data_IF_762088754098
#
_entry.id   IF_762088754098
#
_cell.length_a   1.000
_cell.length_b   1.000
_cell.length_c   1.000
_cell.angle_alpha   90.00
_cell.angle_beta   90.00
_cell.angle_gamma   90.00
#
_symmetry.space_group_name_H-M   'P 1'
#
loop_
_entity.id
_entity.type
_entity.pdbx_description
1 polymer ?
#
# COMPACT_ATOMS: atom_id res chain seq x y z
N UNK A 1 47.26 -27.65 -61.78
CA UNK A 1 48.24 -26.81 -61.26
C UNK A 1 48.77 -26.65 -59.57
N UNK A 2 49.37 -27.38 -59.04
CA UNK A 2 49.33 -26.82 -57.51
C UNK A 2 50.33 -26.10 -56.98
N UNK A 3 49.95 -25.87 -55.76
CA UNK A 3 50.85 -24.72 -54.80
C UNK A 3 49.95 -23.39 -55.13
N UNK A 4 50.11 -22.26 -54.07
CA UNK A 4 50.49 -22.21 -52.50
C UNK A 4 49.74 -21.82 -51.92
N UNK A 5 50.29 -22.60 -50.39
CA UNK A 5 49.71 -21.66 -48.83
C UNK A 5 49.83 -20.48 -48.73
N UNK A 6 48.99 -19.66 -48.09
CA UNK A 6 49.27 -18.07 -47.45
C UNK A 6 48.86 -18.62 -46.37
N UNK A 7 49.33 -18.21 -45.22
CA UNK A 7 49.02 -18.79 -43.64
C UNK A 7 48.71 -16.99 -43.28
N UNK A 8 47.61 -16.87 -43.48
CA UNK A 8 47.86 -15.37 -42.84
C UNK A 8 47.04 -15.40 -41.49
N UNK A 9 47.11 -15.36 -40.30
CA UNK A 9 46.73 -15.68 -38.81
C UNK A 9 45.57 -14.43 -38.66
N UNK A 10 44.52 -14.80 -38.64
CA UNK A 10 43.31 -13.84 -38.20
C UNK A 10 42.94 -14.23 -36.58
N UNK A 11 43.95 -13.48 -35.71
CA UNK A 11 43.49 -13.40 -34.43
C UNK A 11 42.19 -13.06 -34.60
N UNK A 12 41.18 -13.89 -34.33
CA UNK A 12 40.09 -12.83 -33.64
C UNK A 12 39.76 -13.08 -32.10
N UNK A 13 40.49 -12.00 -32.13
CA UNK A 13 40.70 -11.50 -30.07
C UNK A 13 39.10 -11.63 -30.34
N UNK A 14 38.28 -13.20 -29.26
CA UNK A 14 37.69 -12.83 -28.65
C UNK A 14 37.30 -11.81 -27.40
N UNK A 15 36.41 -11.12 -27.96
CA UNK A 15 36.67 -9.74 -26.67
C UNK A 15 34.99 -10.06 -25.88
N UNK A 16 35.50 -11.49 -25.18
CA UNK A 16 34.80 -11.36 -23.86
C UNK A 16 33.98 -10.07 -23.27
N UNK A 17 33.06 -9.51 -23.81
CA UNK A 17 32.58 -8.49 -22.74
C UNK A 17 32.12 -9.44 -22.19
N UNK A 18 33.25 -9.16 -20.80
CA UNK A 18 32.42 -9.68 -19.42
C UNK A 18 31.36 -8.42 -18.96
N UNK A 19 30.36 -8.40 -18.68
CA UNK A 19 29.26 -8.88 -18.16
C UNK A 19 29.70 -7.89 -17.15
N UNK A 20 29.90 -6.96 -16.74
CA UNK A 20 29.99 -6.26 -15.16
C UNK A 20 28.38 -6.46 -14.67
N UNK A 21 28.21 -7.31 -14.22
CA UNK A 21 27.05 -7.19 -13.38
C UNK A 21 26.85 -6.01 -12.91
N UNK A 22 25.89 -5.09 -13.12
CA UNK A 22 25.07 -4.00 -12.94
C UNK A 22 25.10 -4.19 -11.05
N UNK A 23 26.27 -3.56 -10.57
CA UNK A 23 25.95 -3.84 -9.12
C UNK A 23 24.68 -4.35 -8.36
N UNK A 24 24.41 -4.72 -7.66
CA UNK A 24 23.49 -5.05 -6.45
C UNK A 24 23.40 -4.15 -5.42
N UNK A 25 23.23 -3.21 -6.08
CA UNK A 25 23.33 -1.63 -5.30
C UNK A 25 22.45 -2.20 -4.06
N UNK A 26 23.34 -2.94 -3.33
CA UNK A 26 23.55 -2.58 -1.51
C UNK A 26 21.94 -2.20 -1.35
N UNK A 27 20.78 -2.67 -1.46
CA UNK A 27 19.96 -3.07 -0.36
C UNK A 27 19.94 -3.32 0.71
N UNK A 28 20.99 -3.24 1.40
CA UNK A 28 21.48 -2.96 2.81
C UNK A 28 20.26 -2.10 3.76
N UNK A 29 19.57 -2.61 4.48
CA UNK A 29 19.44 -2.36 5.90
C UNK A 29 18.53 -0.75 6.01
N UNK A 30 17.91 -0.23 5.11
CA UNK A 30 16.86 0.54 6.06
C UNK A 30 15.85 -0.62 6.41
N UNK A 31 15.60 -0.55 7.95
CA UNK A 31 14.88 -1.34 8.18
C UNK A 31 13.15 -0.28 8.50
N UNK A 32 12.59 -0.54 6.85
CA UNK A 32 11.63 0.07 6.49
C UNK A 32 10.25 -0.57 7.61
N UNK A 33 9.55 0.44 8.14
CA UNK A 33 8.14 0.42 8.44
C UNK A 33 7.28 -0.40 7.89
N UNK A 34 6.81 -1.69 8.44
CA UNK A 34 6.11 -2.88 8.15
C UNK A 34 4.58 -2.08 8.12
N UNK A 35 3.83 -1.34 6.58
CA UNK A 35 2.72 -0.82 6.73
C UNK A 35 1.82 -1.01 5.38
N UNK A 36 1.36 -2.04 5.55
CA UNK A 36 0.71 -3.01 4.58
C UNK A 36 -0.50 -2.17 4.20
N UNK A 37 -0.36 -1.53 3.17
CA UNK A 37 -0.84 -0.45 2.37
C UNK A 37 -1.02 -0.71 0.82
N UNK A 38 -1.79 -0.41 0.45
CA UNK A 38 -3.50 0.10 0.52
C UNK A 38 -4.15 -1.30 1.05
N UNK A 39 -4.80 -0.85 2.16
CA UNK A 39 -6.03 -2.18 2.37
C UNK A 39 -6.62 -2.07 1.31
N UNK A 40 -7.50 -3.76 1.49
CA UNK A 40 -8.79 -4.24 0.02
C UNK A 40 -9.86 -3.25 0.34
N UNK A 41 -10.56 -3.10 -0.97
CA UNK A 41 -11.53 -2.75 -0.82
C UNK A 41 -12.70 -3.01 -0.64
N UNK A 42 -13.73 -2.88 0.90
CA UNK A 42 -14.68 -3.85 1.53
C UNK A 42 -15.58 -4.53 0.37
N UNK A 43 -15.85 -5.66 0.69
CA UNK A 43 -16.47 -7.24 0.10
C UNK A 43 -17.24 -7.65 0.71
N UNK A 44 -18.12 -8.16 0.36
CA UNK A 44 -19.17 -9.30 0.97
C UNK A 44 -18.50 -10.09 2.05
N UNK A 45 -17.49 -10.74 1.01
CA UNK A 45 -16.46 -11.81 1.52
C UNK A 45 -15.53 -11.27 2.71
N UNK A 46 -14.74 -10.13 2.88
CA UNK A 46 -14.15 -9.51 3.70
C UNK A 46 -15.04 -8.94 4.71
N UNK A 47 -16.11 -8.61 4.52
CA UNK A 47 -16.85 -7.85 5.68
C UNK A 47 -16.81 -8.42 7.13
N UNK A 48 -17.11 -9.40 7.88
CA UNK A 48 -16.88 -9.82 8.88
C UNK A 48 -15.62 -9.79 9.22
N UNK A 49 -13.97 -9.66 8.47
CA UNK A 49 -13.20 -9.72 9.03
C UNK A 49 -12.92 -8.36 9.47
N UNK A 50 -13.14 -7.58 8.63
CA UNK A 50 -13.39 -5.97 8.89
C UNK A 50 -14.16 -5.72 10.03
N UNK A 51 -15.11 -6.17 10.16
CA UNK A 51 -15.86 -5.54 11.47
C UNK A 51 -15.68 -6.04 12.62
N UNK A 52 -15.20 -7.76 12.84
CA UNK A 52 -15.01 -8.71 13.82
C UNK A 52 -13.69 -8.59 14.48
N UNK A 53 -12.77 -8.66 13.54
CA UNK A 53 -10.91 -8.63 13.77
C UNK A 53 -10.63 -7.14 13.56
N UNK A 54 -11.38 -6.12 13.58
CA UNK A 54 -10.50 -4.54 14.11
C UNK A 54 -9.54 -4.24 14.95
N UNK A 55 -9.71 -4.69 16.22
CA UNK A 55 -8.71 -5.00 17.29
C UNK A 55 -7.84 -5.68 17.34
N UNK A 56 -7.61 -6.75 16.47
CA UNK A 56 -6.81 -7.64 16.11
C UNK A 56 -5.58 -6.79 14.95
N UNK A 57 -5.95 -5.60 14.48
CA UNK A 57 -4.78 -6.07 13.29
C UNK A 57 -4.12 -4.21 13.50
N UNK A 58 -3.04 -4.05 13.26
CA UNK A 58 -2.26 -2.85 13.50
C UNK A 58 -2.38 -1.32 13.96
N UNK A 59 -2.49 -0.79 14.32
CA UNK A 59 -2.40 0.93 14.70
C UNK A 59 -0.89 1.69 14.48
N UNK A 60 -0.88 2.77 13.67
CA UNK A 60 0.17 3.17 13.31
C UNK A 60 0.28 4.35 14.00
N UNK A 61 0.68 4.49 15.18
CA UNK A 61 0.78 5.65 16.39
C UNK A 61 2.27 6.53 15.73
N UNK A 62 2.15 7.57 16.30
CA UNK A 62 3.84 8.34 16.02
C UNK A 62 4.67 7.39 16.73
N UNK A 63 4.66 6.88 17.86
CA UNK A 63 5.52 6.23 18.46
C UNK A 63 6.23 4.50 17.42
N UNK A 64 5.34 4.10 16.49
CA UNK A 64 5.60 3.29 15.67
C UNK A 64 7.14 3.49 14.71
N UNK A 65 6.90 5.20 14.11
CA UNK A 65 7.61 5.26 13.08
C UNK A 65 8.92 5.70 13.73
N UNK A 66 10.04 5.75 13.34
CA UNK A 66 11.63 6.04 13.59
C UNK A 66 11.10 7.75 13.19
N UNK A 67 12.23 8.61 14.03
CA UNK A 67 12.13 9.78 14.00
C UNK A 67 12.53 10.48 12.87
N UNK A 68 13.56 9.48 11.96
CA UNK A 68 14.01 10.12 10.41
C UNK A 68 12.98 10.11 9.11
N UNK A 69 12.99 10.82 8.61
CA UNK A 69 12.30 10.35 7.08
C UNK A 69 11.31 9.66 6.61
N UNK A 70 10.47 9.07 7.21
CA UNK A 70 9.69 7.73 7.10
C UNK A 70 8.15 8.54 7.03
N UNK A 71 7.99 9.87 6.06
CA UNK A 71 6.80 10.66 6.63
C UNK A 71 5.73 10.24 5.40
N UNK A 72 6.09 9.51 4.55
CA UNK A 72 4.99 8.36 3.52
C UNK A 72 4.54 7.46 4.14
N UNK A 73 5.40 6.43 5.07
CA UNK A 73 4.72 5.52 5.87
C UNK A 73 3.96 6.03 7.04
N UNK A 74 4.31 7.07 7.42
CA UNK A 74 3.51 7.91 8.80
C UNK A 74 1.90 7.89 8.06
N UNK A 75 1.90 8.74 6.83
CA UNK A 75 0.43 8.92 6.20
C UNK A 75 -0.17 7.63 5.51
N UNK A 76 0.18 6.58 5.10
CA UNK A 76 -0.30 5.46 5.04
C UNK A 76 -0.69 4.74 6.29
N UNK A 77 0.02 4.85 6.92
CA UNK A 77 -0.29 4.84 8.79
C UNK A 77 -1.19 5.26 9.66
N UNK A 78 -1.41 6.84 9.05
CA UNK A 78 -2.80 7.59 9.49
C UNK A 78 -3.63 7.16 8.77
N UNK A 79 -3.87 7.24 7.21
CA UNK A 79 -4.78 6.35 6.86
C UNK A 79 -5.59 5.22 7.15
N UNK A 80 -4.44 4.37 7.09
CA UNK A 80 -4.86 3.05 7.75
C UNK A 80 -5.85 3.46 9.24
N UNK A 81 -5.80 4.32 9.91
CA UNK A 81 -5.90 4.48 11.50
C UNK A 81 -7.31 4.82 11.41
N UNK A 82 -7.34 5.60 10.33
CA UNK A 82 -8.78 6.52 10.04
C UNK A 82 -9.48 5.41 9.80
N UNK A 83 -9.28 4.54 8.89
CA UNK A 83 -9.99 3.44 7.88
C UNK A 83 -11.10 2.68 8.74
N UNK A 84 -9.84 2.17 9.95
CA UNK A 84 -10.28 1.35 11.00
C UNK A 84 -11.28 2.07 11.69
N UNK A 85 -10.85 3.47 12.27
CA UNK A 85 -11.88 3.99 13.34
C UNK A 85 -13.13 3.99 12.71
N UNK A 86 -13.21 4.62 10.87
CA UNK A 86 -14.57 4.62 10.16
C UNK A 86 -15.27 3.46 10.22
N UNK A 87 -14.66 2.07 9.86
CA UNK A 87 -14.94 0.93 10.14
C UNK A 87 -15.75 0.17 11.00
N UNK A 88 -15.15 1.10 12.32
CA UNK A 88 -15.82 0.70 13.72
C UNK A 88 -17.37 1.40 13.64
N UNK A 89 -17.31 2.30 12.69
CA UNK A 89 -18.43 3.27 12.97
C UNK A 89 -19.76 2.58 12.09
N UNK A 90 -18.86 2.27 10.94
CA UNK A 90 -20.19 1.42 9.99
C UNK A 90 -20.32 0.24 10.54
N UNK A 91 -19.74 -0.70 10.86
CA UNK A 91 -20.36 -1.95 11.74
C UNK A 91 -21.14 -1.99 12.59
N UNK A 92 -21.10 -0.53 13.33
CA UNK A 92 -22.48 -0.59 14.81
C UNK A 92 -23.77 0.16 13.27
N UNK A 93 -24.14 -0.20 12.20
CA UNK A 93 -25.50 -0.01 11.33
C UNK A 93 -25.75 -1.33 11.07
N UNK A 94 -27.29 -0.89 10.20
CA UNK A 94 -28.10 -1.81 9.87
C UNK A 94 -27.04 -3.08 8.96
N UNK A 95 -27.36 -4.07 8.94
CA UNK A 95 -26.90 -5.12 8.33
C UNK A 95 -26.69 -4.96 6.47
N UNK A 96 -27.71 -4.23 6.13
CA UNK A 96 -28.04 -3.91 4.50
C UNK A 96 -27.40 -2.41 4.23
N UNK A 97 -26.79 -1.57 5.29
CA UNK A 97 -25.92 -0.61 5.24
C UNK A 97 -24.19 -0.50 5.01
N UNK A 98 -24.12 -1.84 6.30
CA UNK A 98 -22.52 -2.08 6.45
C UNK A 98 -21.95 -1.92 5.62
N UNK A 99 -22.08 -2.80 4.21
CA UNK A 99 -21.36 -3.26 3.30
C UNK A 99 -21.04 -1.44 2.26
N UNK A 100 -22.10 -0.69 1.94
CA UNK A 100 -21.68 0.35 1.35
C UNK A 100 -21.21 1.42 2.08
N UNK A 101 -21.45 1.58 3.50
CA UNK A 101 -20.97 2.48 4.23
C UNK A 101 -19.34 2.13 4.66
N UNK A 102 -18.94 0.84 4.77
CA UNK A 102 -17.50 0.63 4.78
C UNK A 102 -16.95 0.89 3.28
N UNK A 103 -17.58 0.92 2.10
CA UNK A 103 -16.92 0.76 0.25
C UNK A 103 -16.97 2.36 0.68
N UNK A 104 -17.69 3.23 1.01
CA UNK A 104 -17.74 5.19 1.39
C UNK A 104 -16.96 5.41 1.87
N UNK A 105 -16.25 5.18 3.38
CA UNK A 105 -15.56 4.96 3.86
C UNK A 105 -13.89 5.05 3.65
N UNK A 106 -13.80 3.75 2.93
CA UNK A 106 -12.44 3.29 2.20
C UNK A 106 -12.17 4.36 0.44
N UNK A 107 -13.38 4.64 -0.01
CA UNK A 107 -13.43 5.88 -1.09
C UNK A 107 -12.65 7.23 -0.64
N UNK A 108 -13.21 7.77 0.58
CA UNK A 108 -12.71 8.51 0.97
C UNK A 108 -11.78 8.89 1.88
N UNK A 109 -11.56 8.01 2.74
CA UNK A 109 -9.80 7.63 3.52
C UNK A 109 -8.93 7.65 2.07
N UNK A 110 -8.94 6.59 1.13
CA UNK A 110 -7.88 7.01 0.35
C UNK A 110 -7.95 8.44 -0.86
N UNK A 111 -8.94 8.92 -0.90
CA UNK A 111 -9.30 10.33 -1.15
C UNK A 111 -8.46 11.61 -0.47
N UNK A 112 -8.59 11.63 0.99
CA UNK A 112 -7.74 12.34 1.62
C UNK A 112 -6.28 12.02 1.97
N UNK A 113 -5.99 10.74 1.68
CA UNK A 113 -4.85 10.00 1.77
C UNK A 113 -3.80 10.81 0.57
N UNK A 114 -5.09 10.69 -0.77
CA UNK A 114 -4.41 11.49 -2.04
C UNK A 114 -4.65 12.65 -1.49
N UNK A 115 -5.10 13.61 -0.98
CA UNK A 115 -5.05 15.12 -0.78
C UNK A 115 -3.85 15.56 0.54
N UNK A 116 -3.76 14.59 1.16
CA UNK A 116 -2.50 14.66 2.08
C UNK A 116 -1.09 14.29 1.44
N UNK A 117 -0.70 13.23 0.64
CA UNK A 117 0.43 13.33 -0.05
C UNK A 117 0.42 14.21 -1.36
N UNK A 118 -0.42 14.85 -1.69
CA UNK A 118 -0.23 15.82 -2.53
C UNK A 118 0.11 17.10 -2.07
N UNK A 119 0.02 17.85 -0.83
CA UNK A 119 0.39 18.53 -0.01
C UNK A 119 1.90 18.65 0.41
N UNK A 120 2.50 18.03 0.09
CA UNK A 120 3.59 17.32 0.32
C UNK A 120 5.01 17.45 -0.69
N UNK A 121 6.52 18.24 -0.72
CA UNK A 121 6.99 18.13 -1.82
C UNK A 121 7.89 16.55 -2.24
N UNK A 122 6.95 15.39 -1.83
CA UNK A 122 7.41 14.48 -2.10
C UNK A 122 6.31 14.14 -3.76
N UNK A 123 7.00 12.97 -4.56
CA UNK A 123 6.26 12.49 -5.14
C UNK A 123 4.99 11.70 -4.19
N UNK A 124 3.72 11.94 -4.69
CA UNK A 124 2.40 10.90 -4.00
C UNK A 124 2.94 9.59 -4.45
N UNK A 125 1.79 8.92 -3.83
CA UNK A 125 1.17 7.54 -3.68
C UNK A 125 0.97 7.37 -5.12
N UNK A 126 1.34 6.41 -5.66
CA UNK A 126 1.17 6.03 -7.49
C UNK A 126 -0.43 6.11 -8.04
N UNK A 127 -1.00 5.35 -7.33
CA UNK A 127 -2.54 5.52 -7.32
C UNK A 127 -2.80 6.68 -7.31
N UNK A 128 -2.83 7.57 -6.33
CA UNK A 128 -3.36 9.38 -6.56
C UNK A 128 -3.11 10.33 -7.56
N UNK A 129 -2.71 9.50 -9.13
CA UNK A 129 -2.14 10.47 -10.69
C UNK A 129 -3.74 9.85 -10.67
N UNK A 130 -4.08 8.96 -10.45
CA UNK A 130 -5.41 8.23 -10.93
C UNK A 130 -6.41 9.25 -11.00
N UNK A 131 -7.83 9.05 -11.35
CA UNK A 131 -9.09 10.11 -11.09
C UNK A 131 -10.26 9.20 -11.24
N UNK A 132 -11.06 8.89 -10.57
CA UNK A 132 -12.66 8.47 -10.96
C UNK A 132 -12.38 6.72 -10.31
N UNK A 133 -13.43 6.04 -11.09
CA UNK A 133 -12.99 4.59 -10.72
C UNK A 133 -11.40 4.01 -11.08
N UNK A 134 -10.94 4.58 -12.07
CA UNK A 134 -9.10 3.84 -12.14
C UNK A 134 -8.47 4.17 -10.93
N UNK A 135 -8.95 5.16 -10.18
CA UNK A 135 -7.84 5.34 -8.67
C UNK A 135 -8.54 4.13 -7.65
N UNK A 136 -9.72 3.89 -7.85
CA UNK A 136 -10.05 2.55 -6.94
C UNK A 136 -9.35 1.31 -7.12
N UNK A 137 -9.64 0.87 -8.67
CA UNK A 137 -8.90 -0.30 -9.07
C UNK A 137 -7.53 0.41 -9.15
N UNK A 138 -6.36 0.64 -9.17
CA UNK A 138 -5.35 0.87 -8.79
C UNK A 138 -5.11 0.33 -6.89
N UNK A 139 -6.04 1.32 -6.29
CA UNK A 139 -5.77 1.12 -4.80
C UNK A 139 -6.55 -0.16 -4.57
N UNK A 140 -6.74 -0.78 -5.23
CA UNK A 140 -7.54 -2.69 -4.82
C UNK A 140 -6.75 -3.47 -6.05
N UNK A 141 -5.37 -3.28 -6.50
CA UNK A 141 -4.48 -4.00 -7.41
C UNK A 141 -2.95 -4.85 -6.81
N UNK A 142 -2.78 -4.42 -5.86
CA UNK A 142 -1.51 -5.27 -5.25
C UNK A 142 -2.27 -4.88 -3.20
N UNK A 143 -2.50 -5.96 -3.11
CA UNK A 143 -2.86 -6.21 -1.58
C UNK A 143 -2.32 -6.90 -0.77
N UNK A 144 -1.57 -6.30 0.12
CA UNK A 144 -0.86 -7.34 1.02
C UNK A 144 -1.84 -7.74 2.37
N UNK A 145 -3.10 -7.25 2.53
CA UNK A 145 -3.76 -8.42 3.60
C UNK A 145 -5.34 -8.14 2.72
N UNK A 146 -5.50 -8.84 1.72
CA UNK A 146 -6.80 -8.89 1.13
C UNK A 146 -8.23 -9.37 2.41
N UNK A 147 -7.69 -9.94 2.55
CA UNK A 147 -8.78 -10.31 3.93
C UNK A 147 -9.04 -9.94 4.95
N UNK A 148 -8.40 -9.12 5.15
CA UNK A 148 -8.61 -8.04 6.92
C UNK A 148 -7.85 -8.70 8.27
N UNK A 149 -6.67 -9.91 7.49
CA UNK A 149 -6.86 -11.17 8.51
C UNK A 149 -6.11 -10.08 10.02
N UNK A 150 -6.04 -10.53 11.16
CA UNK A 150 -5.68 -10.41 12.42
C UNK A 150 -4.61 -10.36 12.79
N UNK A 151 -3.48 -9.95 13.72
CA UNK A 151 -2.56 -10.45 13.86
C UNK A 151 -3.12 -11.51 14.99
N UNK A 152 -2.21 -12.71 15.12
CA UNK A 152 -2.53 -13.37 16.63
C UNK A 152 -1.92 -12.94 18.00
N UNK A 153 -2.93 -12.66 18.58
CA UNK A 153 -2.56 -12.23 20.23
C UNK A 153 -1.93 -10.79 20.16
N UNK A 154 -2.61 -9.72 19.15
CA UNK A 154 -2.20 -9.10 19.66
C UNK A 154 -4.03 -7.93 19.71
N UNK A 155 -3.91 -7.02 20.24
CA UNK A 155 -4.75 -5.64 20.94
C UNK A 155 -4.66 -4.59 20.07
N UNK A 156 -5.04 -3.63 19.27
CA UNK A 156 -4.97 -2.37 18.81
C UNK A 156 -4.84 -1.66 20.07
N UNK A 157 -3.95 -0.58 20.05
CA UNK A 157 -3.97 0.78 21.11
C UNK A 157 -5.39 1.84 20.76
N UNK A 158 -5.41 2.15 21.39
CA UNK A 158 -6.53 3.60 21.09
C UNK A 158 -5.71 4.64 20.62
N UNK A 159 -6.23 4.69 19.24
CA UNK A 159 -5.87 6.24 18.29
C UNK A 159 -7.00 7.29 18.56
N UNK A 160 -6.27 8.40 18.81
CA UNK A 160 -6.87 9.30 18.83
C UNK A 160 -7.83 9.60 17.51
N UNK A 161 -8.95 10.06 18.22
CA UNK A 161 -10.27 10.32 17.06
C UNK A 161 -9.18 11.90 16.65
N UNK A 162 -9.27 11.37 14.90
CA UNK A 162 -8.63 12.59 13.90
C UNK A 162 -9.46 13.15 13.02
N UNK A 163 -10.76 12.64 12.79
CA UNK A 163 -11.81 13.02 11.72
C UNK A 163 -13.43 12.64 11.76
N UNK A 164 -13.70 13.34 11.41
CA UNK A 164 -15.24 12.83 11.37
C UNK A 164 -15.66 12.34 9.59
N UNK A 165 -15.95 11.31 9.60
CA UNK A 165 -16.67 10.85 8.80
C UNK A 165 -18.53 10.84 8.87
N UNK A 166 -18.62 10.89 7.36
CA UNK A 166 -20.31 11.10 6.86
C UNK A 166 -20.84 10.02 5.97
N UNK A 167 -21.52 9.08 6.25
CA UNK A 167 -21.81 7.92 5.41
C UNK A 167 -23.06 8.72 4.73
N UNK A 168 -23.68 8.87 3.63
CA UNK A 168 -24.54 9.11 2.82
C UNK A 168 -25.65 8.05 2.24
N UNK A 169 -26.35 6.90 3.20
CA UNK A 169 -27.33 6.40 2.57
C UNK A 169 -28.09 6.25 1.18
N UNK A 170 -27.75 7.50 0.22
CA UNK A 170 -28.11 7.91 -0.64
C UNK A 170 -27.62 7.44 -1.81
N UNK A 171 -26.52 7.08 -1.64
CA UNK A 171 -24.97 6.95 -2.48
C UNK A 171 -24.83 5.51 -2.45
N UNK A 172 -25.91 4.70 -2.18
CA UNK A 172 -25.71 2.97 -1.98
C UNK A 172 -26.96 3.44 -3.19
#
# INVERSE_FOLDING_TARGET
MIWISGLSGFFFALLTLHGADVGETKRNSLKEPDVPFPPACPTAENLAAICHHGQGRPRYLSSFFPNSRVSHFRRRGDAINRMESWYSLCCNRQQEQILCCTQQAWKQVLSQFCIEESSTMTSAYVCCADRGEARWTCFNSELPNPNYDPIPGYTAPPVPEVSTFTFDANAC
#
